data_IF_634072884609
#
_entry.id   IF_634072884609
#
_cell.length_a   1.000
_cell.length_b   1.000
_cell.length_c   1.000
_cell.angle_alpha   90.00
_cell.angle_beta   90.00
_cell.angle_gamma   90.00
#
_symmetry.space_group_name_H-M   'P 1'
#
loop_
_entity.id
_entity.type
_entity.pdbx_description
1 polymer ?
#
# COMPACT_ATOMS: atom_id res chain seq x y z
N UNK A 1 -5.43 13.61 5.97
CA UNK A 1 -5.78 12.74 6.77
C UNK A 1 -5.82 11.55 6.70
N UNK A 2 -4.68 10.76 6.94
CA UNK A 2 -4.83 9.19 6.75
C UNK A 2 -5.76 8.83 7.93
N UNK A 3 -6.69 8.17 7.60
CA UNK A 3 -8.04 7.28 8.72
C UNK A 3 -7.05 6.67 9.43
N UNK A 4 -7.16 6.81 10.80
CA UNK A 4 -7.01 5.81 11.69
C UNK A 4 -5.73 5.25 11.79
N UNK A 5 -5.08 5.64 12.91
CA UNK A 5 -3.01 5.18 12.90
C UNK A 5 -3.47 3.73 13.12
N UNK A 6 -4.33 2.95 13.48
CA UNK A 6 -4.52 1.22 13.52
C UNK A 6 -5.55 0.82 12.24
N UNK A 7 -4.77 -0.39 11.80
CA UNK A 7 -5.81 -1.21 11.07
C UNK A 7 -6.46 -2.04 11.00
N UNK A 8 -8.16 -2.48 11.33
CA UNK A 8 -8.85 -3.22 12.11
C UNK A 8 -8.72 -4.68 11.37
N UNK A 9 -8.09 -5.06 10.26
CA UNK A 9 -7.99 -6.41 9.72
C UNK A 9 -6.50 -6.34 9.17
N UNK A 10 -5.99 -7.29 10.02
CA UNK A 10 -4.46 -8.31 9.21
C UNK A 10 -4.86 -8.44 7.81
N UNK A 11 -4.19 -8.41 7.42
CA UNK A 11 -3.50 -8.28 5.82
C UNK A 11 -4.58 -7.57 4.84
N UNK A 12 -5.31 -6.78 5.58
CA UNK A 12 -6.04 -5.35 4.74
C UNK A 12 -4.38 -4.64 4.17
N UNK A 13 -4.85 -4.42 2.76
CA UNK A 13 -3.78 -3.57 1.83
C UNK A 13 -4.32 -1.70 1.80
N UNK A 14 -3.01 -0.88 1.47
CA UNK A 14 -4.20 0.55 1.30
C UNK A 14 -2.53 0.62 0.35
N UNK A 15 -3.28 1.79 -0.87
CA UNK A 15 -2.16 1.62 -1.82
C UNK A 15 -1.65 3.26 -1.07
N UNK A 16 -0.36 3.56 -1.16
CA UNK A 16 0.88 5.02 -0.61
C UNK A 16 0.14 5.63 -1.61
N UNK A 17 -0.21 6.97 -1.47
CA UNK A 17 -0.63 8.23 -2.18
C UNK A 17 0.72 8.91 -2.74
N UNK A 18 1.51 8.79 -2.21
CA UNK A 18 2.88 9.45 -2.42
C UNK A 18 3.68 8.72 -3.59
N UNK A 19 3.88 7.49 -3.51
CA UNK A 19 4.23 6.30 -4.65
C UNK A 19 3.89 5.12 -4.65
N UNK A 20 4.18 4.58 -5.94
CA UNK A 20 3.23 3.53 -6.06
C UNK A 20 4.22 2.34 -6.31
N UNK A 21 5.32 2.50 -6.19
CA UNK A 21 6.31 1.31 -5.94
C UNK A 21 6.49 0.99 -4.36
N UNK A 22 5.40 1.17 -3.83
CA UNK A 22 5.12 0.65 -2.18
C UNK A 22 3.14 0.62 -1.58
N UNK A 23 3.24 -0.40 -0.70
CA UNK A 23 1.63 0.17 -0.22
C UNK A 23 2.22 -0.08 1.22
N UNK A 24 0.68 -0.02 1.92
CA UNK A 24 0.60 -0.31 3.22
C UNK A 24 -0.02 -1.87 3.57
N UNK A 25 0.54 -2.56 4.34
CA UNK A 25 -0.18 -3.34 4.85
C UNK A 25 -0.24 -3.66 5.98
N UNK A 26 -1.57 -3.65 6.73
CA UNK A 26 -2.08 -4.10 7.99
C UNK A 26 -1.30 -5.25 8.25
N UNK A 27 -0.65 -5.20 9.73
CA UNK A 27 0.07 -6.81 10.04
C UNK A 27 0.28 -6.61 11.74
N UNK A 28 0.43 -7.80 12.50
CA UNK A 28 0.31 -7.46 14.00
C UNK A 28 1.74 -8.10 14.46
N UNK A 29 2.20 -6.57 15.23
CA UNK A 29 3.02 -6.39 15.84
C UNK A 29 3.14 -6.39 16.92
N UNK A 30 3.57 -7.11 18.08
CA UNK A 30 3.71 -6.72 19.30
C UNK A 30 2.17 -6.94 19.96
N UNK A 31 1.07 -7.76 19.17
CA UNK A 31 -0.05 -7.98 19.95
C UNK A 31 -1.28 -5.95 19.55
N UNK A 32 -0.76 -5.48 18.48
CA UNK A 32 -1.03 -4.91 18.01
C UNK A 32 -0.95 -4.82 16.40
N UNK A 33 -2.31 -4.06 15.80
CA UNK A 33 -2.28 -4.30 14.57
C UNK A 33 -1.85 -2.61 14.22
N UNK A 34 -0.94 -2.76 13.25
CA UNK A 34 -0.33 -1.56 12.27
C UNK A 34 -0.11 -1.42 11.11
N UNK A 35 -0.34 -0.45 10.23
CA UNK A 35 0.41 0.03 8.34
C UNK A 35 1.36 0.06 8.75
N UNK A 36 1.96 -1.06 8.31
CA UNK A 36 3.72 -1.80 7.63
C UNK A 36 3.84 -0.93 5.70
N UNK A 37 4.79 -0.54 5.73
CA UNK A 37 5.21 -0.34 4.41
C UNK A 37 5.87 -1.32 3.91
N UNK A 38 5.43 -1.39 2.60
CA UNK A 38 5.84 -2.62 1.98
C UNK A 38 6.61 -2.22 0.37
N UNK A 39 7.38 -2.64 -0.07
CA UNK A 39 8.15 -2.34 -1.11
C UNK A 39 7.75 -3.51 -2.22
N UNK A 40 6.88 -3.08 -3.32
CA UNK A 40 7.12 -3.46 -4.33
C UNK A 40 8.53 -3.68 -5.22
N UNK A 41 8.10 -4.73 -5.95
CA UNK A 41 9.52 -5.15 -6.68
C UNK A 41 9.69 -4.09 -7.79
N UNK A 42 10.99 -3.67 -7.94
CA UNK A 42 11.54 -2.76 -8.50
C UNK A 42 10.63 -3.05 -10.38
N UNK A 43 10.65 -1.67 -10.76
CA UNK A 43 9.76 -1.32 -11.60
C UNK A 43 8.34 -1.81 -11.65
N UNK A 44 7.83 -2.30 -10.78
CA UNK A 44 6.36 -2.84 -10.41
C UNK A 44 5.83 -1.80 -9.21
N UNK A 45 4.45 -1.45 -9.47
CA UNK A 45 3.31 -0.68 -8.94
C UNK A 45 2.02 -1.51 -7.76
N UNK A 46 2.08 -1.03 -6.97
CA UNK A 46 0.80 -1.18 -6.54
C UNK A 46 -0.41 -1.19 -7.21
N UNK A 47 -1.35 -2.26 -7.29
CA UNK A 47 -2.31 -2.69 -7.95
C UNK A 47 -3.54 -2.75 -6.37
N UNK A 48 -4.34 -1.89 -6.64
CA UNK A 48 -5.09 -1.89 -5.52
C UNK A 48 -6.54 -2.88 -6.09
N UNK A 49 -6.61 -2.90 -6.73
CA UNK A 49 -8.00 -4.10 -7.50
C UNK A 49 -7.82 -4.94 -7.22
N UNK A 50 -6.31 -5.92 -7.46
CA UNK A 50 -5.79 -7.21 -7.47
C UNK A 50 -5.23 -7.66 -6.58
N UNK A 51 -4.60 -6.47 -5.47
CA UNK A 51 -4.15 -6.38 -4.24
C UNK A 51 -2.56 -6.98 -4.38
N UNK A 52 -2.23 -6.94 -5.58
CA UNK A 52 -0.34 -7.20 -5.78
C UNK A 52 -0.04 -6.55 -6.19
N UNK A 53 1.38 -6.26 -6.25
CA UNK A 53 2.41 -5.32 -7.27
C UNK A 53 2.63 -6.04 -8.64
N UNK A 54 2.14 -5.24 -9.23
CA UNK A 54 1.74 -5.43 -10.63
C UNK A 54 2.49 -4.44 -11.81
N UNK A 55 2.34 -4.91 -13.19
CA UNK A 55 3.22 -3.88 -14.21
C UNK A 55 2.67 -2.41 -13.86
N UNK A 56 3.29 -1.38 -14.19
CA UNK A 56 2.25 0.38 -13.96
C UNK A 56 1.54 0.36 -14.93
N UNK A 57 1.74 -0.01 -16.16
CA UNK A 57 0.41 -0.14 -17.37
C UNK A 57 -0.71 -0.65 -17.30
N UNK A 58 -0.63 -1.71 -16.04
CA UNK A 58 -2.02 -2.10 -15.24
C UNK A 58 -2.11 -1.97 -13.66
N UNK A 59 -1.25 -1.32 -13.05
CA UNK A 59 -1.59 -1.38 -11.68
C UNK A 59 -2.69 -0.15 -11.50
N UNK A 60 -2.76 0.90 -12.80
CA UNK A 60 -3.81 1.72 -12.53
C UNK A 60 -3.25 2.37 -11.25
N UNK A 61 -2.23 3.04 -10.34
CA UNK A 61 -1.84 3.44 -9.47
C UNK A 61 -1.74 5.06 -10.08
N UNK A 62 -2.36 6.08 -8.89
CA UNK A 62 -2.42 7.20 -9.40
C UNK A 62 -1.62 7.78 -8.05
N UNK A 63 -0.67 8.44 -8.41
CA UNK A 63 0.58 9.17 -7.40
C UNK A 63 -0.77 10.18 -7.30
N UNK A 64 -0.67 11.05 -6.47
CA UNK A 64 -0.67 12.56 -6.35
C UNK A 64 0.58 13.01 -6.92
N UNK A 65 0.91 13.87 -7.84
CA UNK A 65 1.67 14.22 -8.46
C UNK A 65 2.49 15.29 -7.28
N UNK A 66 3.62 15.26 -6.67
CA UNK A 66 3.82 16.08 -5.45
C UNK A 66 4.07 17.41 -6.32
N UNK A 67 3.21 18.19 -6.11
CA UNK A 67 3.89 20.08 -6.18
C UNK A 67 5.33 20.06 -6.10
#
# INVERSE_FOLDING_TARGET
>A
MYQNTTCDQTGATIADPYSCDHYFECNESGGQRVWVHQDCAPGTHWDRERNICNWPEEANCWEIPLP
#
